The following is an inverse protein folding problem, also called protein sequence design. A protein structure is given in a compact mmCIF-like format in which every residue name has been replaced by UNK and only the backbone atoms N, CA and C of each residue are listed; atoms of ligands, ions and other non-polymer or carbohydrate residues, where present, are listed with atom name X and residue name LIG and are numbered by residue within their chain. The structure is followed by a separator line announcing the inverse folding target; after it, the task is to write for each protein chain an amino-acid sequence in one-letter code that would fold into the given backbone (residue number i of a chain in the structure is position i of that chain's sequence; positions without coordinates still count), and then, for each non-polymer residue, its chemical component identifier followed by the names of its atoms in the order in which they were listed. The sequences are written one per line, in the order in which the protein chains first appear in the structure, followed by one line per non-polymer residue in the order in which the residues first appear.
data_IF_056681647606
#
_entry.id   IF_056681647606
#
_cell.length_a   1.000
_cell.length_b   1.000
_cell.length_c   1.000
_cell.angle_alpha   90.00
_cell.angle_beta   90.00
_cell.angle_gamma   90.00
#
_symmetry.space_group_name_H-M   'P 1'
#
loop_
_entity.id
_entity.type
_entity.pdbx_description
1 polymer ?
#
# COMPACT_ATOMS: atom_id res chain seq x y z
N UNK A 1 -13.38 -12.93 3.51
CA UNK A 1 -12.30 -11.77 3.57
C UNK A 1 -11.29 -11.84 2.60
N UNK A 2 -11.44 -11.38 1.74
CA UNK A 2 -10.58 -11.17 0.55
C UNK A 2 -9.59 -9.71 0.43
N UNK A 3 -8.25 -9.76 0.01
CA UNK A 3 -7.94 -9.10 0.39
C UNK A 3 -7.09 -8.77 -1.03
N UNK A 4 -7.05 -7.12 -1.65
CA UNK A 4 -7.42 -6.68 -2.95
C UNK A 4 -5.42 -5.60 -2.94
N UNK A 5 -4.83 -5.96 -3.40
CA UNK A 5 -3.76 -5.04 -3.95
C UNK A 5 -4.11 -3.72 -4.28
N UNK A 6 -3.97 -2.51 -3.88
CA UNK A 6 -4.33 -1.11 -4.00
C UNK A 6 -3.02 -0.75 -4.14
N UNK A 7 -1.78 -0.58 -4.14
CA UNK A 7 -0.49 0.08 -4.24
C UNK A 7 0.69 -0.65 -4.37
N UNK A 8 1.70 -0.63 -4.84
CA UNK A 8 2.83 -0.99 -4.47
C UNK A 8 4.15 -0.10 -4.89
N UNK A 9 4.84 -0.02 -4.58
CA UNK A 9 6.22 0.94 -4.78
C UNK A 9 7.35 0.58 -4.11
N UNK A 10 8.72 0.79 -4.92
CA UNK A 10 9.94 0.73 -4.12
C UNK A 10 10.59 1.28 -3.36
N UNK A 11 9.67 2.53 -3.31
CA UNK A 11 10.01 3.83 -2.20
C UNK A 11 9.81 3.52 -1.05
N UNK A 12 10.20 3.66 -0.14
CA UNK A 12 9.60 3.03 1.61
C UNK A 12 8.81 4.71 1.86
N UNK A 13 9.87 6.05 1.90
CA UNK A 13 9.09 6.99 1.69
C UNK A 13 7.50 7.89 1.02
N UNK A 14 7.24 7.10 0.03
CA UNK A 14 5.55 6.99 -0.70
C UNK A 14 4.93 5.62 0.67
N UNK A 15 5.55 4.59 0.38
CA UNK A 15 4.94 3.56 1.10
C UNK A 15 4.06 4.35 2.20
N UNK A 16 5.31 4.52 3.09
CA UNK A 16 5.07 5.11 4.85
C UNK A 16 3.62 6.20 4.51
N UNK A 17 3.79 7.41 3.25
CA UNK A 17 3.45 8.34 3.33
C UNK A 17 1.41 7.54 2.77
N UNK A 18 1.70 6.33 2.29
CA UNK A 18 0.31 5.85 2.07
C UNK A 18 -0.44 4.75 3.41
N UNK A 19 0.36 4.54 3.95
CA UNK A 19 -0.04 3.60 5.01
C UNK A 19 -0.88 4.67 5.70
N UNK A 20 -0.24 6.11 6.40
CA UNK A 20 -0.57 7.16 6.81
C UNK A 20 -2.64 7.56 6.66
N UNK A 21 -1.95 7.52 4.99
CA UNK A 21 -3.11 8.22 4.53
C UNK A 21 -4.61 7.46 4.34
N UNK A 22 -3.99 5.81 4.88
CA UNK A 22 -5.42 4.86 4.59
C UNK A 22 -5.78 4.99 5.69
N UNK A 23 -4.97 4.91 6.96
CA UNK A 23 -5.27 5.04 8.33
C UNK A 23 -6.05 6.44 8.89
N UNK A 24 -5.60 7.48 8.40
CA UNK A 24 -5.97 8.63 8.52
C UNK A 24 -7.51 8.65 8.29
N UNK A 25 -8.13 7.83 6.99
CA UNK A 25 -9.30 7.65 6.46
C UNK A 25 -9.83 6.41 7.13
N UNK A 26 -9.42 5.41 8.15
CA UNK A 26 -10.14 4.13 8.85
C UNK A 26 -10.55 3.22 8.00
N UNK A 27 -9.62 3.43 6.89
CA UNK A 27 -9.62 2.39 5.97
C UNK A 27 -8.34 1.18 6.45
N UNK A 28 -9.04 -0.11 6.77
CA UNK A 28 -8.36 -1.60 7.13
C UNK A 28 -7.22 -1.71 5.73
N UNK A 29 -5.57 -2.35 6.46
CA UNK A 29 -4.99 -2.25 5.13
C UNK A 29 -3.97 -3.59 5.71
N UNK A 30 -2.88 -4.22 4.78
CA UNK A 30 -2.22 -4.90 4.97
C UNK A 30 -1.01 -4.50 4.46
N UNK A 31 0.27 -4.77 4.74
CA UNK A 31 0.97 -5.22 3.92
C UNK A 31 2.09 -6.16 4.06
N UNK A 32 3.08 -6.11 2.59
CA UNK A 32 3.70 -6.80 2.17
C UNK A 32 4.82 -6.23 1.99
N UNK A 33 6.16 -6.50 2.50
CA UNK A 33 7.26 -6.24 1.91
C UNK A 33 7.94 -7.30 1.59
N UNK A 34 8.15 -7.61 -0.12
CA UNK A 34 9.08 -8.55 -0.93
C UNK A 34 10.91 -8.01 -0.57
N UNK A 35 11.01 -6.68 0.38
CA UNK A 35 12.56 -6.44 0.14
C UNK A 35 13.16 -7.61 0.87
N UNK A 36 14.35 -8.70 0.23
CA UNK A 36 14.87 -9.41 0.21
C UNK A 36 16.04 -9.14 0.76
N UNK A 37 16.77 -8.82 2.16
CA UNK A 37 17.63 -7.96 2.40
C UNK A 37 19.01 -8.65 2.38
N UNK A 38 19.14 -9.88 1.40
CA UNK A 38 20.31 -10.45 0.83
C UNK A 38 20.62 -10.51 -0.68
N UNK A 39 19.94 -10.05 -1.29
CA UNK A 39 19.65 -9.61 -3.07
C UNK A 39 19.34 -8.43 -3.17
N UNK A 40 20.70 -7.14 -2.69
CA UNK A 40 20.50 -6.09 -3.96
C UNK A 40 19.68 -5.23 -4.19
N UNK A 41 18.57 -5.06 -2.94
CA UNK A 41 17.86 -3.83 -2.85
C UNK A 41 16.54 -4.55 -3.96
N UNK A 42 16.21 -5.38 -4.19
CA UNK A 42 15.09 -6.19 -5.09
C UNK A 42 14.18 -6.39 -4.19
N UNK A 43 12.96 -5.70 -4.43
CA UNK A 43 11.55 -5.85 -3.68
C UNK A 43 10.85 -4.52 -3.99
N UNK A 44 9.48 -4.86 -3.54
CA UNK A 44 8.36 -4.08 -3.14
C UNK A 44 7.93 -4.00 -1.72
N UNK A 45 7.02 -2.63 -1.70
CA UNK A 45 6.66 -2.80 -0.58
C UNK A 45 4.91 -2.42 -1.40
N UNK A 46 3.95 -3.57 -0.83
CA UNK A 46 2.75 -3.44 -0.93
C UNK A 46 1.91 -3.81 0.02
N UNK A 47 0.26 -3.11 -0.35
CA UNK A 47 -0.38 -2.09 0.64
C UNK A 47 -1.67 -3.21 -0.53
N UNK A 48 -2.82 -3.77 0.61
CA UNK A 48 -3.77 -4.79 0.64
C UNK A 48 -4.76 -3.75 1.15
N UNK A 49 -6.07 -3.91 1.04
CA UNK A 49 -6.75 -3.80 1.60
C UNK A 49 -8.12 -4.38 1.55
N UNK A 50 -9.28 -4.80 2.18
CA UNK A 50 -10.23 -5.70 1.86
C UNK A 50 -11.18 -4.66 0.36
N UNK A 51 -11.64 -6.19 -0.14
CA UNK A 51 -11.92 -5.67 -1.09
C UNK A 51 -13.35 -4.44 -1.32
N UNK A 52 -14.02 -4.16 -0.12
CA UNK A 52 -15.05 -3.84 0.23
C UNK A 52 -14.35 -2.32 0.25
N UNK A 53 -13.01 -1.91 0.81
CA UNK A 53 -12.79 -0.57 0.64
C UNK A 53 -11.57 -0.42 -0.47
N UNK A 54 -11.77 -1.47 -1.55
CA UNK A 54 -10.68 -1.54 -2.58
C UNK A 54 -10.54 0.04 -3.69
N UNK A 55 -12.40 0.21 -3.64
CA UNK A 55 -12.37 1.54 -4.73
C UNK A 55 -12.13 3.01 -4.23
N UNK A 56 -12.30 3.31 -2.27
CA UNK A 56 -12.39 4.16 -2.08
C UNK A 56 -10.72 4.60 -1.50
N UNK A 57 -9.97 2.97 -1.62
CA UNK A 57 -8.20 3.61 -1.17
C UNK A 57 -7.50 3.49 -2.37
N UNK A 58 -7.84 2.89 -3.57
CA UNK A 58 -7.69 3.41 -4.79
C UNK A 58 -7.56 5.03 -5.28
N UNK A 59 -8.96 5.32 -5.02
CA UNK A 59 -8.89 7.16 -5.53
C UNK A 59 -7.99 7.99 -4.15
N UNK A 60 -8.01 7.77 -3.29
CA UNK A 60 -7.60 8.42 -1.68
C UNK A 60 -5.98 8.31 -2.48
N UNK A 61 -5.08 7.00 -2.63
CA UNK A 61 -3.82 6.91 -3.36
C UNK A 61 -3.77 7.68 -4.14
N UNK A 62 -4.46 7.25 -5.48
CA UNK A 62 -4.39 8.15 -6.91
C UNK A 62 -4.60 9.90 -6.60
N UNK A 63 -5.20 10.19 -5.81
CA UNK A 63 -5.38 11.79 -5.64
C UNK A 63 -4.17 12.37 -5.04
N UNK A 64 -3.33 11.39 -4.09
CA UNK A 64 -2.38 12.16 -3.12
C UNK A 64 -0.78 11.39 -3.75
N UNK A 65 -0.70 10.30 -4.52
CA UNK A 65 0.51 9.89 -5.18
C UNK A 65 0.39 10.46 -6.68
N UNK A 66 -0.27 10.75 -7.10
CA UNK A 66 -0.95 11.43 -8.64
C UNK A 66 -0.34 12.59 -9.50
#
# INVERSE_FOLDING_TARGET
MNWVLVYQTSDVFVFEQVKLLLDANDIEFNIRNTVSSMYNNFGSYEIYVTSESEILAKKIIQDAVG
#
